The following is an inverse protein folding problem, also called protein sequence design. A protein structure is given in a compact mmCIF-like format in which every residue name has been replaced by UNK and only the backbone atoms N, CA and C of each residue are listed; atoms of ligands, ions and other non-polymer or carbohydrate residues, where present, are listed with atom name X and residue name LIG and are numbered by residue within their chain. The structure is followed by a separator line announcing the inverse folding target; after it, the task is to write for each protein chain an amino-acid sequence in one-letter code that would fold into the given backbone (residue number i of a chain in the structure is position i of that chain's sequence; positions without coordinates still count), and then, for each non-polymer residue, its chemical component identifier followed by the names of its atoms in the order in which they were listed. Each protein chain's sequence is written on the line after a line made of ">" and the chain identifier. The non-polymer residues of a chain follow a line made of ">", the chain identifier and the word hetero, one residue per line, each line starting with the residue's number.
data_IF_591632665987
#
_entry.id   IF_591632665987
#
_cell.length_a   1.000
_cell.length_b   1.000
_cell.length_c   1.000
_cell.angle_alpha   90.00
_cell.angle_beta   90.00
_cell.angle_gamma   90.00
#
_symmetry.space_group_name_H-M   'P 1'
#
loop_
_entity.id
_entity.type
_entity.pdbx_description
1 polymer ?
#
# COMPACT_ATOMS: atom_id res chain seq x y z
N UNK A 1 -1.78 14.38 -0.40
CA UNK A 1 -3.01 13.47 -1.67
C UNK A 1 -1.75 13.11 -2.65
N UNK A 2 -1.06 11.66 -3.35
CA UNK A 2 -0.64 11.51 -3.73
C UNK A 2 -1.08 11.48 -4.95
N UNK A 3 -2.11 10.90 -5.13
CA UNK A 3 -3.16 11.02 -6.63
C UNK A 3 -4.20 11.61 -6.80
N UNK A 4 -4.11 12.99 -6.49
CA UNK A 4 -5.11 14.12 -6.83
C UNK A 4 -6.09 14.19 -7.68
N UNK A 5 -5.72 13.70 -8.73
CA UNK A 5 -6.71 13.28 -10.28
C UNK A 5 -7.61 12.54 -9.73
N UNK A 6 -7.17 11.75 -9.72
CA UNK A 6 -8.27 10.24 -8.85
C UNK A 6 -8.70 10.41 -7.67
N UNK A 7 -8.36 11.50 -6.81
CA UNK A 7 -9.43 11.97 -6.03
C UNK A 7 -10.34 13.03 -5.87
N UNK A 8 -10.35 13.71 -7.06
CA UNK A 8 -11.12 14.80 -7.35
C UNK A 8 -12.22 13.79 -8.41
N UNK A 9 -11.84 13.24 -8.65
CA UNK A 9 -12.70 12.28 -9.82
C UNK A 9 -13.68 11.78 -9.18
N UNK A 10 -13.65 11.02 -7.69
CA UNK A 10 -14.31 10.80 -6.87
C UNK A 10 -15.68 11.97 -6.00
N UNK A 11 -15.20 12.97 -6.44
CA UNK A 11 -16.15 14.06 -5.49
C UNK A 11 -16.50 14.81 -7.03
N UNK A 12 -16.33 14.74 -7.97
CA UNK A 12 -17.28 14.80 -9.65
C UNK A 12 -18.39 14.74 -9.43
N UNK A 13 -19.37 15.50 -9.93
CA UNK A 13 -20.69 15.39 -10.25
C UNK A 13 -20.99 13.94 -11.33
N UNK A 14 -19.99 13.78 -12.22
CA UNK A 14 -20.00 13.32 -13.39
C UNK A 14 -18.73 12.39 -13.07
N UNK A 15 -18.62 11.65 -11.82
CA UNK A 15 -17.36 10.88 -11.32
C UNK A 15 -17.33 9.34 -10.94
N UNK A 16 -16.71 8.62 -10.45
CA UNK A 16 -16.69 7.38 -9.87
C UNK A 16 -16.26 7.80 -8.54
N UNK A 17 -17.22 7.53 -7.59
CA UNK A 17 -16.83 7.28 -6.49
C UNK A 17 -15.90 6.26 -5.79
N UNK A 18 -16.11 5.52 -6.05
CA UNK A 18 -14.91 3.76 -6.03
C UNK A 18 -13.58 4.25 -7.21
N UNK A 19 -14.17 5.06 -7.85
CA UNK A 19 -12.08 5.38 -8.51
C UNK A 19 -11.17 4.84 -7.73
N UNK A 20 -10.12 4.28 -8.41
CA UNK A 20 -8.92 3.99 -7.42
C UNK A 20 -7.32 4.45 -8.34
N UNK A 21 -7.57 4.25 -9.82
CA UNK A 21 -6.44 4.63 -10.46
C UNK A 21 -6.23 6.01 -10.80
N UNK A 22 -5.32 6.44 -11.27
CA UNK A 22 -4.68 7.92 -11.82
C UNK A 22 -6.10 8.30 -13.17
N UNK A 23 -5.70 9.45 -13.89
CA UNK A 23 -6.67 10.05 -14.43
C UNK A 23 -5.98 9.74 -15.93
N UNK A 24 -4.53 9.77 -15.91
CA UNK A 24 -3.64 9.74 -17.32
C UNK A 24 -4.37 8.47 -18.52
N UNK A 25 -5.03 8.84 -19.45
CA UNK A 25 -5.48 8.25 -20.67
C UNK A 25 -4.26 7.24 -20.94
N UNK A 26 -5.21 6.17 -21.82
CA UNK A 26 -4.10 5.24 -22.75
C UNK A 26 -4.25 5.09 -23.57
N UNK A 27 -2.80 5.28 -24.87
CA UNK A 27 -2.94 5.21 -26.02
C UNK A 27 -3.94 4.16 -26.44
N UNK A 28 -4.55 3.87 -27.71
CA UNK A 28 -5.46 3.20 -27.98
C UNK A 28 -5.96 2.14 -27.13
N UNK A 29 -6.66 2.55 -26.29
CA UNK A 29 -7.49 2.30 -25.29
C UNK A 29 -8.79 3.46 -24.90
N UNK A 30 -10.33 2.97 -25.14
CA UNK A 30 -10.56 4.13 -24.38
C UNK A 30 -10.95 4.30 -22.34
N UNK A 31 -10.12 3.14 -22.38
CA UNK A 31 -10.17 3.15 -20.65
C UNK A 31 -8.93 3.81 -20.58
N UNK A 32 -9.19 4.76 -18.70
CA UNK A 32 -8.53 6.01 -18.79
C UNK A 32 -7.53 5.29 -16.65
N UNK A 33 -6.36 5.47 -16.64
CA UNK A 33 -6.09 5.39 -15.48
C UNK A 33 -5.00 4.08 -15.36
N UNK A 34 -4.08 4.10 -14.72
CA UNK A 34 -2.31 3.13 -14.31
C UNK A 34 -3.06 3.42 -12.98
N UNK A 35 -3.56 1.93 -12.09
CA UNK A 35 -3.12 1.89 -11.02
C UNK A 35 -1.80 2.51 -10.21
N UNK A 36 -1.36 2.67 -9.16
CA UNK A 36 0.07 3.80 -8.90
C UNK A 36 0.53 3.11 -8.12
N UNK A 37 0.13 2.24 -7.64
CA UNK A 37 0.35 1.02 -6.47
C UNK A 37 0.88 -0.52 -7.30
N UNK A 38 0.79 -0.52 -8.39
CA UNK A 38 1.17 -1.45 -9.98
C UNK A 38 2.07 -1.07 -10.53
N UNK A 39 2.62 0.13 -10.48
CA UNK A 39 3.73 0.99 -11.24
C UNK A 39 4.83 1.24 -10.96
N UNK A 40 5.27 0.72 -9.67
CA UNK A 40 6.51 0.71 -9.49
C UNK A 40 7.49 -0.20 -10.04
N UNK A 41 9.29 0.44 -10.56
CA UNK A 41 9.76 -0.11 -11.30
C UNK A 41 10.65 -1.90 -10.14
N UNK A 42 9.76 -2.20 -9.52
CA UNK A 42 10.11 -3.56 -8.90
C UNK A 42 9.56 -4.75 -8.75
N UNK A 43 10.10 -6.01 -10.03
CA UNK A 43 9.14 -6.69 -10.37
C UNK A 43 8.10 -6.57 -11.13
N UNK A 44 7.91 -5.18 -11.93
CA UNK A 44 6.92 -4.60 -12.35
C UNK A 44 6.02 -5.63 -13.28
N UNK A 45 5.11 -5.82 -13.95
CA UNK A 45 4.73 -7.04 -15.09
C UNK A 45 4.75 -8.23 -14.99
N UNK A 46 4.98 -8.25 -13.82
CA UNK A 46 4.50 -9.59 -13.15
C UNK A 46 3.72 -10.20 -12.79
N UNK A 47 2.54 -10.75 -13.19
CA UNK A 47 1.13 -11.24 -13.20
C UNK A 47 1.21 -12.16 -12.09
N UNK A 48 1.33 -10.77 -10.61
CA UNK A 48 1.09 -11.01 -9.36
C UNK A 48 0.18 -9.98 -8.51
N UNK A 49 -1.39 -9.60 -8.48
CA UNK A 49 -2.03 -8.94 -8.19
C UNK A 49 -2.19 -7.48 -8.88
N UNK A 50 -1.97 -7.99 -10.49
CA UNK A 50 -2.55 -6.38 -11.04
C UNK A 50 -2.32 -7.47 -12.55
N UNK A 51 -2.58 -6.74 -13.49
CA UNK A 51 -3.55 -7.12 -15.09
C UNK A 51 -2.15 -6.16 -16.06
N UNK A 52 -2.56 -6.56 -17.46
CA UNK A 52 -2.20 -5.94 -18.26
C UNK A 52 -3.34 -5.14 -19.75
N UNK A 53 -4.37 -5.31 -18.79
CA UNK A 53 -5.56 -4.54 -19.57
C UNK A 53 -5.95 -3.32 -18.69
N UNK A 54 -5.65 -2.31 -19.69
CA UNK A 54 -6.42 -1.06 -19.49
C UNK A 54 -7.30 -0.86 -18.72
N UNK A 55 -8.42 -1.59 -18.84
CA UNK A 55 -9.46 -1.34 -18.42
C UNK A 55 -9.75 -2.04 -16.92
N UNK A 56 -8.99 -2.75 -16.10
CA UNK A 56 -8.66 -3.01 -14.93
C UNK A 56 -8.49 -2.34 -14.32
N UNK A 57 -9.07 -2.43 -12.90
CA UNK A 57 -8.63 -1.75 -11.84
C UNK A 57 -7.23 -1.42 -11.27
N UNK A 58 -6.65 -2.71 -11.25
CA UNK A 58 -5.42 -3.36 -11.12
C UNK A 58 -4.32 -3.34 -12.52
N UNK A 59 -4.75 -2.23 -13.22
CA UNK A 59 -3.87 -2.10 -14.54
C UNK A 59 -2.32 -1.56 -14.61
N UNK A 60 -1.65 -2.46 -14.16
CA UNK A 60 0.22 -1.83 -14.12
C UNK A 60 0.48 -1.23 -14.87
N UNK A 61 -0.37 -0.66 -16.01
CA UNK A 61 0.40 0.79 -17.29
C UNK A 61 1.46 -0.56 -18.16
N UNK A 62 1.71 1.18 -19.05
CA UNK A 62 2.14 0.26 -20.54
C UNK A 62 3.56 0.13 -20.03
N UNK A 63 4.33 0.71 -19.42
CA UNK A 63 5.73 0.62 -18.65
C UNK A 63 5.66 1.19 -17.13
N UNK A 64 6.99 -0.09 -16.01
CA UNK A 64 7.08 1.09 -14.96
C UNK A 64 7.58 2.41 -15.46
N UNK A 65 6.35 3.82 -14.08
CA UNK A 65 6.54 4.82 -14.18
C UNK A 65 6.13 5.62 -15.19
N UNK A 66 4.80 4.66 -15.69
CA UNK A 66 4.23 5.79 -16.13
C UNK A 66 3.04 6.24 -15.38
N UNK A 67 2.58 6.53 -14.18
CA UNK A 67 2.20 7.24 -13.41
C UNK A 67 3.51 8.03 -12.73
N UNK A 68 2.96 9.78 -12.96
CA UNK A 68 3.90 10.50 -12.12
C UNK A 68 3.95 10.35 -11.18
N UNK A 69 2.62 9.79 -10.07
CA UNK A 69 2.54 9.63 -8.76
C UNK A 69 3.24 8.83 -8.40
N UNK A 70 3.73 7.24 -8.99
CA UNK A 70 4.84 6.65 -8.71
C UNK A 70 6.25 7.43 -8.86
N UNK A 71 6.45 7.72 -9.55
CA UNK A 71 7.30 8.46 -10.23
C UNK A 71 8.10 9.31 -9.24
N UNK A 72 6.99 10.38 -8.84
CA UNK A 72 7.83 11.25 -8.49
C UNK A 72 8.13 10.75 -7.21
N UNK A 73 7.60 10.04 -5.91
CA UNK A 73 7.64 9.70 -4.72
C UNK A 73 9.21 8.83 -4.79
N UNK A 74 8.72 8.02 -5.88
CA UNK A 74 10.04 7.64 -5.80
C UNK A 74 11.21 8.34 -6.06
N UNK A 75 11.24 9.15 -7.11
CA UNK A 75 12.57 10.26 -6.91
C UNK A 75 12.70 10.98 -6.14
N UNK A 76 11.57 11.29 -5.26
CA UNK A 76 12.16 12.27 -3.91
C UNK A 76 12.74 11.33 -2.67
N UNK A 77 12.24 10.41 -2.63
CA UNK A 77 12.37 9.45 -1.32
C UNK A 77 14.12 9.15 -1.88
N UNK A 78 14.27 8.79 -3.44
CA UNK A 78 15.94 8.55 -3.41
C UNK A 78 17.10 9.44 -3.51
N UNK A 79 16.06 10.99 -3.36
CA UNK A 79 17.04 12.38 -3.43
C UNK A 79 17.17 12.63 -2.28
N UNK A 80 16.56 12.38 -1.31
CA UNK A 80 16.65 12.29 0.22
C UNK A 80 17.99 11.93 0.56
N UNK A 81 18.34 10.51 0.44
CA UNK A 81 19.19 9.78 0.54
C UNK A 81 19.51 9.30 2.02
N UNK A 82 18.66 9.53 2.78
CA UNK A 82 18.66 9.33 4.70
C UNK A 82 17.44 8.56 4.94
N UNK A 83 16.12 8.63 4.38
CA UNK A 83 14.78 7.96 4.92
C UNK A 83 15.00 6.43 5.31
N UNK A 84 14.80 6.71 6.51
CA UNK A 84 14.55 5.52 7.09
C UNK A 84 13.59 4.46 7.03
N UNK A 85 12.89 5.26 7.09
CA UNK A 85 11.21 4.40 7.14
C UNK A 85 10.27 5.24 5.99
N UNK A 86 9.42 4.19 5.84
CA UNK A 86 8.74 4.46 4.37
C UNK A 86 7.38 3.96 4.70
N UNK A 87 5.94 4.62 4.91
CA UNK A 87 4.72 4.40 4.94
C UNK A 87 3.41 4.50 4.18
N UNK A 88 2.70 3.33 3.45
CA UNK A 88 1.71 3.90 2.80
C UNK A 88 0.89 3.48 3.46
N UNK A 89 -0.52 4.44 2.87
CA UNK A 89 -1.04 4.42 3.59
C UNK A 89 -2.97 4.17 2.90
N UNK A 90 -3.48 2.40 2.87
CA UNK A 90 -4.37 2.90 2.49
C UNK A 90 -5.60 2.44 3.25
N UNK A 91 -6.90 2.00 2.60
CA UNK A 91 -7.97 1.62 3.53
C UNK A 91 -8.81 0.63 2.39
N UNK A 92 -9.00 -1.38 2.47
CA UNK A 92 -9.60 -1.12 4.17
C UNK A 92 -8.64 -2.79 3.90
N UNK A 93 -8.69 -3.25 5.17
CA UNK A 93 -8.82 -4.44 5.68
C UNK A 93 -8.05 -4.72 6.83
N UNK A 94 -7.51 -3.86 7.73
CA UNK A 94 -7.02 -3.98 9.05
C UNK A 94 -5.79 -4.44 8.65
N UNK A 95 -4.87 -4.40 8.05
CA UNK A 95 -3.29 -4.84 8.06
C UNK A 95 -2.59 -3.38 7.97
N UNK A 96 -1.22 -4.43 8.65
CA UNK A 96 -0.08 -3.48 8.77
C UNK A 96 1.19 -4.45 7.88
N UNK A 97 1.51 -4.35 6.75
CA UNK A 97 2.05 -5.47 6.10
C UNK A 97 3.74 -4.14 5.73
N UNK A 98 4.76 -5.23 5.74
CA UNK A 98 5.84 -5.22 5.49
C UNK A 98 6.65 -5.96 3.82
N UNK A 99 7.63 -5.62 3.44
CA UNK A 99 7.92 -5.99 2.37
C UNK A 99 8.47 -7.51 2.15
N UNK A 100 8.27 -8.54 1.38
CA UNK A 100 7.76 -8.57 0.42
C UNK A 100 6.06 -8.70 -0.51
N UNK A 101 5.61 -8.24 -1.34
CA UNK A 101 4.49 -8.89 -1.77
C UNK A 101 4.60 -9.63 -3.42
N UNK A 102 5.95 -9.28 -4.54
CA UNK A 102 6.08 -9.97 -5.61
C UNK A 102 6.45 -11.66 -5.27
N UNK A 103 6.88 -11.75 -4.37
CA UNK A 103 7.84 -13.17 -3.76
C UNK A 103 6.36 -14.46 -4.03
N UNK A 104 5.70 -14.93 -5.34
CA UNK A 104 4.85 -15.44 -5.64
C UNK A 104 5.91 -16.44 -7.23
N UNK A 105 5.31 -18.01 -7.13
CA UNK A 105 5.28 -18.95 -7.53
C UNK A 105 4.31 -18.53 -8.68
N UNK A 106 4.53 -18.46 -9.99
CA UNK A 106 4.20 -18.07 -11.01
C UNK A 106 2.81 -18.90 -11.18
N UNK A 107 3.09 -20.30 -10.96
CA UNK A 107 2.40 -21.18 -11.17
C UNK A 107 1.21 -21.92 -9.96
N UNK A 108 0.96 -21.02 -8.79
CA UNK A 108 0.04 -21.46 -7.72
C UNK A 108 0.05 -20.77 -7.24
N UNK A 109 0.46 -19.32 -7.06
CA UNK A 109 0.14 -18.22 -6.22
C UNK A 109 0.52 -18.57 -4.58
N UNK A 110 1.61 -19.27 -4.50
CA UNK A 110 2.55 -19.26 -3.13
C UNK A 110 3.77 -18.91 -3.02
N UNK A 111 3.31 -17.63 -2.00
CA UNK A 111 4.21 -17.17 -1.54
C UNK A 111 5.15 -17.81 -0.88
N UNK A 112 6.88 -17.87 -1.39
CA UNK A 112 8.05 -18.07 -1.35
C UNK A 112 8.67 -17.00 -0.39
N UNK A 113 8.98 -16.82 0.89
CA UNK A 113 10.31 -16.57 1.32
C UNK A 113 9.80 -15.11 2.00
N UNK A 114 10.43 -14.10 1.92
CA UNK A 114 10.34 -12.99 2.47
C UNK A 114 11.52 -11.88 2.93
N UNK A 115 11.33 -10.20 3.36
CA UNK A 115 12.24 -9.48 3.13
C UNK A 115 13.14 -10.28 4.32
N UNK A 116 14.85 -9.90 3.65
CA UNK A 116 15.82 -10.17 4.58
C UNK A 116 15.85 -9.81 5.90
N UNK A 117 15.05 -8.48 6.26
CA UNK A 117 14.84 -7.46 7.51
C UNK A 117 13.45 -8.21 8.03
N UNK A 118 13.01 -8.99 7.36
CA UNK A 118 11.37 -9.10 8.37
C UNK A 118 11.70 -9.25 9.62
N UNK A 119 13.20 -9.76 10.13
CA UNK A 119 13.29 -10.23 11.27
C UNK A 119 13.20 -8.87 12.40
N UNK A 120 13.41 -8.00 11.73
CA UNK A 120 13.54 -6.22 12.69
C UNK A 120 12.07 -5.55 12.02
N UNK A 121 11.76 -5.89 10.78
CA UNK A 121 10.38 -5.02 10.20
C UNK A 121 9.27 -5.83 11.25
N UNK A 122 9.11 -7.03 11.16
CA UNK A 122 7.76 -7.60 11.94
C UNK A 122 7.40 -7.07 13.31
N UNK A 123 8.64 -7.32 14.19
CA UNK A 123 8.49 -6.37 15.74
C UNK A 123 7.92 -5.31 15.82
N UNK A 124 8.49 -4.31 14.74
CA UNK A 124 8.05 -3.43 14.89
C UNK A 124 6.44 -2.67 14.53
N UNK A 125 5.85 -3.90 13.52
CA UNK A 125 4.56 -3.75 13.10
C UNK A 125 3.80 -4.44 14.38
N UNK A 126 4.42 -5.78 14.69
CA UNK A 126 3.22 -6.52 15.87
C UNK A 126 3.46 -5.09 17.14
N UNK A 127 4.29 -4.27 17.41
CA UNK A 127 4.39 -3.10 18.57
C UNK A 127 3.26 -2.31 17.96
N UNK A 128 3.44 -2.05 16.74
CA UNK A 128 2.08 -0.88 15.94
C UNK A 128 0.96 -1.38 16.46
N UNK A 129 0.53 -2.66 15.48
CA UNK A 129 -0.52 -2.99 15.82
C UNK A 129 -1.69 -3.67 17.45
N UNK A 130 -0.68 -3.69 18.20
CA UNK A 130 -0.49 -4.06 19.44
C UNK A 130 -1.20 -2.40 20.57
N UNK A 131 -0.33 -1.47 19.63
CA UNK A 131 -0.77 0.28 20.25
C UNK A 131 -2.19 0.45 19.36
N UNK A 132 -2.04 0.33 18.63
CA UNK A 132 -3.75 -0.03 17.68
C UNK A 132 -5.07 -0.42 18.35
N UNK A 133 -4.42 -1.78 18.42
CA UNK A 133 -5.47 -2.01 19.59
C UNK A 133 -6.01 -1.93 21.16
N UNK A 134 -4.77 -1.43 21.71
CA UNK A 134 -5.31 -0.88 23.00
C UNK A 134 -5.87 0.42 23.01
N UNK A 135 -6.46 1.39 21.83
CA UNK A 135 -6.93 2.71 21.32
C UNK A 135 -8.50 2.27 21.89
N UNK A 136 -8.62 1.43 20.51
CA UNK A 136 -10.27 0.98 20.19
C UNK A 136 -10.54 -0.01 20.19
N UNK A 137 -9.95 -1.10 20.27
CA UNK A 137 -9.92 -2.36 19.86
C UNK A 137 -9.96 -3.13 18.96
N UNK A 138 -9.42 -2.59 17.99
CA UNK A 138 -9.32 -2.84 16.47
C UNK A 138 -8.38 -3.94 16.66
N UNK A 139 -8.38 -5.12 15.44
CA UNK A 139 -7.20 -6.19 15.83
C UNK A 139 -6.47 -6.06 14.12
N UNK A 140 -5.55 -5.55 14.26
CA UNK A 140 -4.78 -5.43 12.88
C UNK A 140 -3.92 -6.91 12.69
N UNK A 141 -4.10 -7.36 11.06
CA UNK A 141 -2.64 -8.97 11.12
C UNK A 141 -1.86 -8.05 10.78
N UNK A 142 -0.61 -8.07 11.10
CA UNK A 142 0.76 -7.89 10.68
C UNK A 142 1.57 -9.25 9.86
N UNK A 143 1.96 -9.04 8.98
CA UNK A 143 3.19 -9.91 8.11
C UNK A 143 3.37 -9.40 6.93
N UNK A 144 4.18 -10.30 5.85
CA UNK A 144 4.70 -9.47 4.31
C UNK A 144 3.49 -9.47 3.66
N UNK A 145 3.40 -8.75 2.88
CA UNK A 145 2.11 -8.21 1.91
C UNK A 145 1.81 -9.50 1.52
N UNK A 146 2.80 -10.11 0.39
CA UNK A 146 2.36 -11.46 -0.08
C UNK A 146 1.35 -12.80 0.87
N UNK A 147 1.78 -13.05 2.36
CA UNK A 147 0.95 -14.00 2.78
C UNK A 147 -0.17 -12.98 3.51
N UNK A 148 0.03 -11.95 3.59
CA UNK A 148 -0.99 -11.29 4.89
C UNK A 148 -2.48 -10.88 3.73
N UNK A 149 -1.97 -10.22 2.82
CA UNK A 149 -2.95 -10.30 1.93
C UNK A 149 -3.04 -10.99 0.35
N UNK A 150 -2.09 -10.46 -0.14
CA UNK A 150 -2.21 -11.80 -1.34
C UNK A 150 -0.99 -11.27 -1.92
N UNK A 151 -0.32 -11.92 -3.09
CA UNK A 151 0.65 -11.68 -3.90
C UNK A 151 0.59 -10.42 -4.89
N UNK A 152 1.61 -9.65 -4.91
CA UNK A 152 1.43 -8.19 -5.31
C UNK A 152 2.80 -7.80 -5.99
N UNK A 153 2.78 -7.47 -7.05
CA UNK A 153 4.53 -6.63 -7.81
C UNK A 153 4.30 -5.24 -8.53
N UNK A 154 4.98 -4.55 -8.12
CA UNK A 154 4.91 -3.59 -8.70
C UNK A 154 4.49 -2.24 -8.12
N UNK A 155 4.68 -2.79 -6.91
CA UNK A 155 4.22 -2.07 -5.61
C UNK A 155 4.86 -0.96 -4.50
N UNK A 156 4.58 -0.08 -3.88
CA UNK A 156 5.61 1.13 -3.23
C UNK A 156 6.22 0.75 -2.36
N UNK A 157 5.62 -0.10 -1.67
CA UNK A 157 6.95 -0.69 -0.15
C UNK A 157 8.12 -1.38 -0.80
N UNK A 158 7.40 -2.60 -1.68
CA UNK A 158 8.90 -3.13 -2.37
C UNK A 158 9.73 -2.65 -3.05
N UNK A 159 9.75 -1.41 -3.81
CA UNK A 159 10.21 -0.59 -4.32
C UNK A 159 11.20 0.05 -3.96
N UNK A 160 10.48 0.86 -2.05
CA UNK A 160 11.10 1.51 -1.28
C UNK A 160 12.35 0.84 -0.95
N UNK A 161 12.31 -0.18 -0.41
CA UNK A 161 12.96 -1.47 0.13
C UNK A 161 14.12 -1.71 -0.43
N UNK A 162 13.92 -2.37 -2.07
CA UNK A 162 14.80 -2.87 -2.97
C UNK A 162 15.48 -1.64 -3.75
N UNK A 163 15.17 -0.63 -4.24
CA UNK A 163 15.47 0.51 -4.96
C UNK A 163 15.99 1.53 -4.19
N UNK A 164 15.40 1.92 -3.04
CA UNK A 164 15.48 3.02 -2.76
C UNK A 164 15.82 3.04 -1.37
N UNK A 165 16.09 1.96 -0.54
CA UNK A 165 17.12 1.79 0.37
C UNK A 165 16.35 1.68 1.79
N UNK A 166 15.14 1.63 1.82
CA UNK A 166 14.27 2.20 3.39
C UNK A 166 14.01 0.87 3.69
N UNK A 167 15.05 0.29 4.57
CA UNK A 167 14.77 -0.70 5.24
C UNK A 167 13.37 -1.02 5.87
N UNK A 168 12.85 0.60 6.91
CA UNK A 168 11.29 0.37 7.47
C UNK A 168 10.25 0.89 6.42
N UNK A 169 10.10 -0.22 5.68
CA UNK A 169 9.03 0.26 4.60
C UNK A 169 7.86 -0.49 5.15
N UNK A 170 6.61 0.08 5.45
CA UNK A 170 5.28 -0.49 5.89
C UNK A 170 4.30 0.10 5.12
N UNK A 171 2.86 -0.37 4.53
CA UNK A 171 1.70 -0.95 3.72
C UNK A 171 0.88 -0.91 5.21
N UNK A 172 0.19 -0.20 5.82
CA UNK A 172 -1.21 -0.06 6.46
C UNK A 172 -2.44 -0.05 5.66
N UNK A 173 -3.41 -1.27 5.21
CA UNK A 173 -4.36 -0.90 5.34
C UNK A 173 -5.57 -0.55 6.77
N UNK A 174 -6.38 0.07 6.77
CA UNK A 174 -6.61 0.92 7.80
C UNK A 174 -8.45 0.24 7.70
N UNK A 175 -9.22 0.65 8.58
CA UNK A 175 -10.48 0.30 8.75
C UNK A 175 -11.42 0.52 7.69
N UNK A 176 -12.56 -0.20 7.31
CA UNK A 176 -13.16 -1.37 8.02
C UNK A 176 -12.03 -2.74 7.83
N UNK A 177 -12.24 -3.43 8.65
CA UNK A 177 -12.17 -4.88 8.59
C UNK A 177 -12.60 -5.63 7.03
N UNK A 178 -11.64 -6.86 6.58
CA UNK A 178 -12.32 -7.00 4.98
C UNK A 178 -13.66 -7.82 4.96
N UNK A 179 -13.96 -8.42 7.09
CA UNK A 179 -15.16 -9.21 6.43
C UNK A 179 -15.99 -8.22 7.88
N UNK A 180 -15.87 -6.80 7.90
CA UNK A 180 -16.71 -5.55 8.54
C UNK A 180 -17.60 -6.56 8.09
N UNK A 181 -19.40 -6.38 9.10
CA UNK A 181 -20.66 -6.76 8.77
C UNK A 181 -21.40 -5.12 8.03
N UNK A 182 -20.81 -4.09 8.63
CA UNK A 182 -21.44 -3.66 7.36
C UNK A 182 -21.31 -3.47 6.16
N UNK A 183 -20.20 -3.73 5.15
CA UNK A 183 -19.95 -4.19 4.23
C UNK A 183 -19.11 -2.76 3.09
N UNK A 184 -19.31 -1.56 4.21
CA UNK A 184 -18.73 -0.31 4.04
C UNK A 184 -17.63 -0.58 3.32
N UNK A 185 -16.63 -1.09 3.86
CA UNK A 185 -15.60 -0.92 2.82
C UNK A 185 -14.59 0.42 2.58
N UNK A 186 -14.91 1.02 1.47
CA UNK A 186 -14.35 2.36 1.20
C UNK A 186 -15.32 3.53 1.54
N UNK A 187 -16.03 2.89 2.05
CA UNK A 187 -17.72 3.94 2.52
C UNK A 187 -17.43 4.19 3.69
N UNK A 188 -16.65 4.25 4.26
CA UNK A 188 -16.53 3.85 6.09
C UNK A 188 -17.36 5.18 6.15
N UNK A 189 -17.97 5.34 7.41
CA UNK A 189 -18.68 6.07 8.28
C UNK A 189 -17.99 7.47 8.39
N UNK A 190 -18.37 8.70 8.72
CA UNK A 190 -17.24 10.24 8.49
C UNK A 190 -17.02 10.46 10.26
N UNK A 191 -17.62 9.60 11.08
CA UNK A 191 -17.70 9.29 12.41
C UNK A 191 -16.64 8.55 12.76
N UNK A 192 -16.28 7.50 11.98
CA UNK A 192 -15.23 6.18 12.29
C UNK A 192 -13.79 7.34 12.21
N UNK A 193 -13.76 8.41 11.38
CA UNK A 193 -12.42 9.03 10.78
C UNK A 193 -11.29 9.38 11.84
N UNK A 194 -12.15 9.90 13.01
CA UNK A 194 -11.53 10.52 14.15
C UNK A 194 -10.72 9.40 15.14
N UNK A 195 -12.09 8.28 15.53
CA UNK A 195 -11.61 7.16 15.90
C UNK A 195 -10.44 6.76 15.64
N UNK A 196 -10.22 6.03 13.99
CA UNK A 196 -9.50 5.60 13.27
C UNK A 196 -8.03 6.42 13.18
N UNK A 197 -8.46 8.03 13.05
CA UNK A 197 -6.80 8.56 13.17
C UNK A 197 -6.55 8.52 14.49
N UNK A 198 -6.72 8.50 16.05
CA UNK A 198 -6.42 7.74 16.91
C UNK A 198 -5.56 7.12 17.23
N UNK A 199 -6.22 5.33 16.69
CA UNK A 199 -5.79 4.08 17.02
C UNK A 199 -4.12 4.36 15.89
N UNK A 200 -4.38 4.81 14.87
CA UNK A 200 -3.26 4.61 13.87
C UNK A 200 -2.01 5.70 14.36
N UNK A 201 -2.15 6.54 15.16
CA UNK A 201 -1.14 7.86 15.56
C UNK A 201 -0.79 6.90 16.71
N UNK A 202 -1.45 6.11 17.66
CA UNK A 202 -0.57 5.64 18.56
C UNK A 202 -0.02 4.18 18.06
N UNK A 203 -0.26 3.56 17.22
CA UNK A 203 0.77 2.96 16.55
C UNK A 203 1.79 3.43 15.63
N UNK A 204 1.60 4.03 14.84
CA UNK A 204 3.09 5.07 14.62
C UNK A 204 3.65 5.36 15.62
N UNK A 205 3.30 5.77 16.56
CA UNK A 205 4.04 6.10 17.86
C UNK A 205 4.97 4.83 18.61
N UNK A 206 4.32 3.98 18.27
CA UNK A 206 5.18 2.96 18.46
C UNK A 206 5.82 2.14 17.87
N UNK A 207 5.81 2.60 16.65
CA UNK A 207 6.49 2.25 15.41
C UNK A 207 7.37 3.02 15.24
N UNK A 208 7.53 4.16 15.48
CA UNK A 208 8.82 5.13 15.93
C UNK A 208 9.95 4.97 16.95
N UNK A 209 8.80 4.40 18.43
CA UNK A 209 9.55 4.00 19.49
C UNK A 209 10.97 2.60 18.89
N UNK A 210 10.06 1.89 18.40
CA UNK A 210 10.70 0.95 17.79
C UNK A 210 11.88 1.07 17.25
N UNK A 211 11.44 1.66 15.40
CA UNK A 211 12.46 1.72 14.98
C UNK A 211 13.92 3.01 15.21
N UNK A 212 13.55 4.38 15.97
CA UNK A 212 14.88 4.79 16.24
C UNK A 212 15.32 4.28 16.96
N UNK A 213 15.85 3.55 18.04
CA UNK A 213 17.24 3.12 18.45
C UNK A 213 18.19 2.22 17.47
N UNK A 214 17.15 1.75 16.03
CA UNK A 214 17.68 1.18 15.24
C UNK A 214 18.48 1.72 14.49
N UNK A 215 18.85 3.32 14.11
CA UNK A 215 19.11 4.14 13.14
C UNK A 215 19.93 5.06 13.62
#
# INVERSE_FOLDING_TARGET
>A
VLNVDGYLFTWDTNGDRLFRKNRVPNPGSTCVGTDPNRNFKDHWSQEYGGEADPCTDDYWGSAAFTSAEALSIAKYVKSLGNVVSYIDFHSYSELFMYPYGWLSDVTNEVCQGGSPDASTQGPGATDAVNAIQAVNGETFTSGDVCDTIYPASGNSIDYMYSEAGVTYAYAIELRPNANDASGNGFLLPADQILPAAKETWAGMQALWNYISPLV
#
